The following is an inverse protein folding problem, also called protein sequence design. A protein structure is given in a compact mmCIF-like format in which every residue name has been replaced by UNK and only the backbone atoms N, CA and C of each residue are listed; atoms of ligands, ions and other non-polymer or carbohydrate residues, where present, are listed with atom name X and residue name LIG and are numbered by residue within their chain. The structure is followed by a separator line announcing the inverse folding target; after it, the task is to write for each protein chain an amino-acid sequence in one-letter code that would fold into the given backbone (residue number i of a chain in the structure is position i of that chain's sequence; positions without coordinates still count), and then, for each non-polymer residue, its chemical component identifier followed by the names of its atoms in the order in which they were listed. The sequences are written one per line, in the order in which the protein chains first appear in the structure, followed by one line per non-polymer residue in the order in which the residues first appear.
data_IF_827207074608
#
_entry.id   IF_827207074608
#
_cell.length_a   1.000
_cell.length_b   1.000
_cell.length_c   1.000
_cell.angle_alpha   90.00
_cell.angle_beta   90.00
_cell.angle_gamma   90.00
#
_symmetry.space_group_name_H-M   'P 1'
#
loop_
_entity.id
_entity.type
_entity.pdbx_description
1 polymer ?
#
# COMPACT_ATOMS: atom_id res chain seq x y z
N UNK A 1 10.09 16.78 66.51
CA UNK A 1 8.94 16.17 66.38
C UNK A 1 8.78 14.81 65.64
N UNK A 2 9.14 13.75 65.72
CA UNK A 2 8.30 12.92 66.70
C UNK A 2 6.82 13.48 67.21
N UNK A 3 6.13 12.32 66.09
CA UNK A 3 5.29 11.38 67.17
C UNK A 3 4.30 10.57 65.91
N UNK A 4 4.71 9.20 66.60
CA UNK A 4 4.14 7.94 65.90
C UNK A 4 2.83 7.20 66.86
N UNK A 5 2.43 6.29 66.35
CA UNK A 5 1.28 5.67 66.85
C UNK A 5 -0.27 6.09 66.34
N UNK A 6 -1.08 5.01 66.71
CA UNK A 6 -1.60 3.64 66.30
C UNK A 6 -2.48 2.97 66.40
N UNK A 7 -3.50 2.55 65.58
CA UNK A 7 -4.44 1.72 65.47
C UNK A 7 -5.17 0.99 64.45
N UNK A 8 -4.56 -0.08 63.10
CA UNK A 8 -5.82 -1.18 63.51
C UNK A 8 -7.21 -0.96 63.64
N UNK A 9 -7.70 -1.71 62.18
CA UNK A 9 -7.35 -2.46 61.49
C UNK A 9 -9.06 -3.31 60.93
N UNK A 10 -8.90 -3.25 59.66
CA UNK A 10 -9.99 -4.43 58.88
C UNK A 10 -9.72 -4.67 57.44
N UNK A 11 -8.87 -5.93 57.83
CA UNK A 11 -8.34 -6.57 56.23
C UNK A 11 -9.41 -7.64 55.86
N UNK A 12 -10.35 -6.98 55.14
CA UNK A 12 -11.22 -7.82 54.01
C UNK A 12 -10.15 -8.40 53.36
N UNK A 13 -9.70 -10.02 53.71
CA UNK A 13 -9.26 -10.92 52.77
C UNK A 13 -10.86 -11.02 51.02
N UNK A 14 -10.09 -10.83 49.95
CA UNK A 14 -10.87 -11.61 49.04
C UNK A 14 -11.23 -12.98 49.62
N UNK A 15 -12.30 -13.62 49.30
CA UNK A 15 -12.81 -14.95 49.21
C UNK A 15 -11.74 -15.93 48.67
N UNK A 16 -10.86 -16.74 49.03
CA UNK A 16 -10.65 -18.01 48.25
C UNK A 16 -11.45 -18.54 47.74
N UNK A 17 -11.68 -18.29 46.35
CA UNK A 17 -11.97 -18.79 44.80
C UNK A 17 -11.65 -20.17 45.19
N UNK A 18 -12.22 -21.36 45.25
CA UNK A 18 -11.72 -22.65 45.40
C UNK A 18 -11.13 -22.79 43.81
N UNK A 19 -9.87 -23.31 44.04
CA UNK A 19 -8.94 -23.63 42.88
C UNK A 19 -9.57 -25.26 43.63
N UNK A 20 -11.11 -25.65 42.78
CA UNK A 20 -11.28 -26.88 42.48
C UNK A 20 -10.33 -27.50 41.33
N UNK A 21 -9.29 -28.34 42.20
CA UNK A 21 -8.25 -29.12 41.61
C UNK A 21 -9.64 -29.80 40.63
N UNK A 22 -9.23 -29.93 39.33
CA UNK A 22 -9.86 -31.13 38.16
C UNK A 22 -9.82 -32.32 39.08
N UNK A 23 -10.57 -33.40 39.22
CA UNK A 23 -10.43 -34.73 39.39
C UNK A 23 -9.74 -35.41 38.62
N UNK A 24 -8.61 -35.77 38.94
CA UNK A 24 -7.20 -36.25 37.98
C UNK A 24 -8.66 -37.77 37.92
N UNK A 25 -9.02 -37.84 37.05
CA UNK A 25 -9.54 -39.15 35.92
C UNK A 25 -8.72 -40.07 35.97
N UNK A 26 -9.23 -41.69 36.66
CA UNK A 26 -8.28 -42.99 36.73
C UNK A 26 -8.34 -43.27 35.11
N UNK A 27 -8.34 -42.46 34.52
CA UNK A 27 -7.94 -42.62 32.86
C UNK A 27 -7.20 -41.58 32.09
N UNK A 28 -6.22 -42.60 31.83
CA UNK A 28 -5.21 -41.17 31.09
C UNK A 28 -5.45 -41.35 29.64
N UNK A 29 -5.50 -39.63 29.67
CA UNK A 29 -5.85 -38.77 28.86
C UNK A 29 -4.50 -38.42 27.94
N UNK A 30 -4.84 -38.16 26.39
CA UNK A 30 -3.56 -37.77 25.38
C UNK A 30 -3.56 -36.05 25.71
N UNK A 31 -2.06 -36.01 25.99
CA UNK A 31 -1.27 -34.13 26.45
C UNK A 31 -0.51 -33.63 25.25
N UNK A 32 -0.85 -32.60 25.15
CA UNK A 32 0.27 -31.59 24.51
C UNK A 32 1.16 -30.42 25.25
N UNK A 33 2.20 -30.29 24.34
CA UNK A 33 2.74 -28.98 25.06
C UNK A 33 2.20 -27.69 24.84
N UNK A 34 1.13 -27.32 23.33
CA UNK A 34 0.43 -25.99 23.44
C UNK A 34 -0.83 -26.48 23.80
N UNK A 35 -1.36 -27.05 24.67
CA UNK A 35 -2.26 -27.07 25.27
C UNK A 35 -3.18 -25.75 25.62
N UNK A 36 -4.55 -25.90 24.95
CA UNK A 36 -5.15 -24.27 25.40
C UNK A 36 -6.24 -24.79 27.31
N UNK A 37 -5.77 -25.61 27.74
CA UNK A 37 -5.55 -26.15 28.87
C UNK A 37 -4.58 -26.39 30.29
N UNK A 38 -5.44 -26.00 31.38
CA UNK A 38 -3.57 -26.01 32.34
C UNK A 38 -3.41 -27.02 32.77
N UNK A 39 -4.13 -28.27 32.39
CA UNK A 39 -3.92 -29.67 32.21
C UNK A 39 -2.92 -30.36 31.25
N UNK A 40 -3.13 -29.97 30.32
CA UNK A 40 -2.02 -30.25 29.38
C UNK A 40 -3.15 -30.98 28.43
N UNK A 41 -4.23 -31.26 28.66
CA UNK A 41 -5.19 -31.89 27.45
C UNK A 41 -4.93 -31.93 26.14
N UNK A 42 -4.85 -32.72 25.39
CA UNK A 42 -5.22 -32.63 23.60
C UNK A 42 -6.20 -32.94 22.81
N UNK A 43 -6.77 -32.00 22.45
CA UNK A 43 -8.42 -32.66 21.53
C UNK A 43 -7.72 -33.28 20.67
N UNK A 44 -6.97 -33.43 19.79
CA UNK A 44 -6.53 -33.36 18.86
C UNK A 44 -6.00 -35.14 18.98
N UNK A 45 -5.04 -35.28 20.27
CA UNK A 45 -4.55 -36.86 20.97
C UNK A 45 -5.88 -37.57 20.94
N UNK A 46 -6.90 -36.98 21.45
CA UNK A 46 -7.90 -37.67 22.25
C UNK A 46 -8.96 -38.01 20.89
N UNK A 47 -9.42 -36.87 20.12
CA UNK A 47 -10.07 -37.43 18.29
C UNK A 47 -9.36 -38.42 18.17
N UNK A 48 -7.90 -38.83 18.13
CA UNK A 48 -7.22 -40.24 17.41
C UNK A 48 -7.27 -41.46 17.63
N UNK A 49 -7.31 -41.02 19.03
CA UNK A 49 -7.64 -42.32 20.26
C UNK A 49 -8.81 -42.57 19.93
N UNK A 50 -9.95 -41.89 19.78
CA UNK A 50 -11.11 -42.39 19.92
C UNK A 50 -11.75 -42.25 17.82
N UNK A 51 -11.08 -42.13 17.13
CA UNK A 51 -11.40 -42.09 15.79
C UNK A 51 -12.00 -43.19 15.47
N UNK A 52 -11.99 -44.58 15.97
CA UNK A 52 -12.38 -45.99 15.82
C UNK A 52 -14.26 -45.80 16.23
N UNK A 53 -14.06 -45.25 17.93
CA UNK A 53 -14.87 -45.20 18.13
C UNK A 53 -16.21 -44.00 17.68
N UNK A 54 -15.48 -43.01 17.94
CA UNK A 54 -16.57 -41.96 16.87
C UNK A 54 -16.98 -42.47 15.48
N UNK A 55 -16.81 -43.34 14.66
CA UNK A 55 -16.77 -43.99 13.36
C UNK A 55 -18.12 -44.90 13.66
N UNK A 56 -18.57 -45.55 15.11
CA UNK A 56 -18.91 -47.03 15.56
C UNK A 56 -20.64 -46.32 16.01
N UNK A 57 -21.00 -47.71 16.56
CA UNK A 57 -22.29 -47.45 17.15
C UNK A 57 -21.44 -47.03 18.94
N UNK A 58 -21.65 -45.74 19.60
CA UNK A 58 -21.44 -45.17 20.51
C UNK A 58 -22.25 -45.66 21.58
N UNK A 59 -21.98 -46.44 21.94
CA UNK A 59 -22.72 -47.59 23.39
C UNK A 59 -22.13 -46.83 24.98
N UNK A 60 -22.88 -46.37 25.42
CA UNK A 60 -22.96 -45.56 26.58
C UNK A 60 -22.02 -46.97 27.94
N UNK A 61 -22.61 -47.87 27.58
CA UNK A 61 -21.83 -49.15 28.39
C UNK A 61 -20.86 -49.33 28.13
N UNK A 62 -19.67 -48.95 27.40
CA UNK A 62 -18.11 -48.95 26.35
C UNK A 62 -17.37 -47.88 27.64
N UNK A 63 -16.13 -48.63 28.10
CA UNK A 63 -15.17 -48.01 28.91
C UNK A 63 -14.65 -46.82 28.03
N UNK A 64 -14.75 -46.77 26.73
CA UNK A 64 -14.43 -44.88 26.02
C UNK A 64 -15.28 -44.04 26.17
N UNK A 65 -16.50 -44.37 26.43
CA UNK A 65 -17.80 -43.64 26.43
C UNK A 65 -17.15 -42.34 27.39
N UNK A 66 -16.60 -42.23 28.46
CA UNK A 66 -16.07 -42.10 29.38
C UNK A 66 -15.18 -41.04 28.88
N UNK A 67 -14.46 -41.34 27.80
CA UNK A 67 -13.45 -40.28 27.21
C UNK A 67 -14.23 -39.71 26.19
N UNK A 68 -14.98 -39.96 25.47
CA UNK A 68 -16.03 -39.03 24.68
C UNK A 68 -16.65 -38.11 25.26
N UNK A 69 -17.26 -38.64 26.48
CA UNK A 69 -18.08 -37.63 27.57
C UNK A 69 -17.38 -36.29 27.49
N UNK A 70 -15.75 -36.73 27.81
CA UNK A 70 -14.83 -35.16 28.58
C UNK A 70 -14.07 -34.72 26.88
N UNK A 71 -14.12 -35.40 26.05
CA UNK A 71 -13.62 -34.68 24.82
C UNK A 71 -14.47 -33.59 24.47
N UNK A 72 -15.62 -34.21 24.35
CA UNK A 72 -16.90 -33.16 24.33
C UNK A 72 -17.41 -32.10 25.19
N UNK A 73 -17.07 -32.23 26.43
CA UNK A 73 -17.16 -31.50 27.10
C UNK A 73 -15.33 -30.28 27.28
N UNK A 74 -14.57 -30.87 26.48
CA UNK A 74 -13.76 -30.21 26.55
C UNK A 74 -13.52 -28.92 25.39
N UNK A 75 -14.19 -29.75 24.52
CA UNK A 75 -14.62 -28.97 22.98
C UNK A 75 -15.53 -27.78 23.66
N UNK A 76 -16.54 -27.91 23.98
CA UNK A 76 -17.72 -26.96 24.64
C UNK A 76 -16.57 -25.98 25.69
N UNK A 77 -15.55 -26.55 25.80
CA UNK A 77 -14.98 -25.43 27.18
C UNK A 77 -13.95 -24.42 25.95
N UNK A 78 -12.98 -24.95 25.28
CA UNK A 78 -12.89 -24.07 24.22
C UNK A 78 -13.39 -23.43 23.26
N UNK A 79 -14.65 -23.40 22.65
CA UNK A 79 -15.67 -23.09 22.40
C UNK A 79 -16.16 -22.00 23.22
N UNK A 80 -16.12 -21.95 24.25
CA UNK A 80 -16.13 -20.91 25.41
C UNK A 80 -15.67 -19.74 25.55
N UNK A 81 -13.97 -20.85 25.66
CA UNK A 81 -13.07 -19.68 25.65
C UNK A 81 -12.64 -18.89 24.55
N UNK A 82 -12.61 -19.43 23.02
CA UNK A 82 -13.00 -18.70 21.84
C UNK A 82 -14.49 -18.02 21.59
N UNK A 83 -15.11 -17.76 22.10
CA UNK A 83 -16.25 -17.01 22.42
C UNK A 83 -16.00 -16.02 23.25
N UNK A 84 -15.75 -16.19 24.18
CA UNK A 84 -15.10 -15.03 25.36
C UNK A 84 -13.46 -14.01 24.63
N UNK A 85 -12.96 -14.83 24.06
CA UNK A 85 -11.83 -13.94 23.53
C UNK A 85 -12.23 -13.28 22.20
N UNK A 86 -13.43 -13.37 21.44
CA UNK A 86 -13.44 -13.29 20.46
C UNK A 86 -14.61 -12.01 20.79
N UNK A 87 -15.27 -12.15 22.15
CA UNK A 87 -16.23 -10.92 22.62
C UNK A 87 -15.33 -9.82 22.65
N UNK A 88 -14.17 -10.19 23.40
CA UNK A 88 -13.02 -9.15 24.38
C UNK A 88 -12.21 -8.90 22.83
N UNK A 89 -12.28 -9.56 21.66
CA UNK A 89 -11.60 -9.25 20.95
C UNK A 89 -10.03 -9.38 21.30
N UNK A 90 -9.36 -10.31 22.36
CA UNK A 90 -7.92 -10.79 22.66
C UNK A 90 -8.01 -9.68 23.19
N UNK A 91 -8.71 -8.88 24.15
CA UNK A 91 -8.04 -7.65 25.03
C UNK A 91 -8.36 -9.09 26.18
N UNK A 92 -6.86 -8.24 27.30
CA UNK A 92 -7.03 -8.67 28.75
C UNK A 92 -8.17 -9.06 29.62
N UNK A 93 -7.96 -10.32 30.35
CA UNK A 93 -9.20 -10.50 31.23
C UNK A 93 -9.42 -9.29 32.25
N UNK A 94 -8.35 -8.35 32.73
CA UNK A 94 -8.89 -7.14 33.37
C UNK A 94 -9.55 -6.18 32.71
N UNK A 95 -9.46 -5.98 31.35
CA UNK A 95 -9.96 -4.60 30.43
C UNK A 95 -11.64 -5.37 30.87
N UNK A 96 -12.30 -4.06 31.54
CA UNK A 96 -13.78 -3.91 31.55
C UNK A 96 -14.24 -3.64 30.31
N UNK A 97 -15.74 -4.83 29.99
CA UNK A 97 -16.32 -4.87 29.45
C UNK A 97 -16.84 -3.27 28.67
N UNK A 98 -17.20 -2.30 28.99
CA UNK A 98 -16.90 -1.00 28.55
C UNK A 98 -15.83 -0.06 27.86
N UNK A 99 -14.65 -0.49 28.20
CA UNK A 99 -12.95 -0.34 27.72
C UNK A 99 -13.10 -1.23 26.26
N UNK A 100 -13.40 -2.17 25.89
CA UNK A 100 -12.82 -3.34 24.58
C UNK A 100 -13.91 -2.73 24.02
N UNK A 101 -15.24 -2.56 24.42
CA UNK A 101 -16.38 -2.32 23.01
C UNK A 101 -16.22 -0.76 22.88
N UNK A 102 -15.64 -0.15 23.54
CA UNK A 102 -14.88 1.36 23.48
C UNK A 102 -13.88 1.69 21.90
N UNK A 103 -13.33 0.45 21.94
CA UNK A 103 -12.61 0.09 20.43
C UNK A 103 -13.51 0.05 19.18
N UNK A 104 -14.50 -0.22 19.00
CA UNK A 104 -15.45 -0.13 18.10
C UNK A 104 -16.28 1.26 18.05
N UNK A 105 -15.84 1.64 19.28
CA UNK A 105 -16.84 3.44 19.07
C UNK A 105 -15.16 4.16 18.75
N UNK A 106 -14.06 4.02 18.51
CA UNK A 106 -13.08 4.79 17.84
C UNK A 106 -13.15 4.83 15.94
N UNK A 107 -13.58 6.11 15.75
CA UNK A 107 -13.57 6.35 14.61
C UNK A 107 -11.90 5.82 13.67
N UNK A 108 -12.10 6.19 12.31
CA UNK A 108 -11.15 6.46 11.68
C UNK A 108 -10.44 7.65 11.53
N UNK A 109 -8.93 7.63 11.89
CA UNK A 109 -8.20 8.68 11.78
C UNK A 109 -8.59 9.67 10.17
N UNK A 110 -8.81 11.16 10.98
CA UNK A 110 -8.81 12.46 10.22
C UNK A 110 -8.20 13.24 10.28
N UNK A 111 -7.83 13.98 9.06
CA UNK A 111 -6.86 15.04 9.37
C UNK A 111 -7.43 16.20 10.46
N UNK A 112 -7.37 17.47 11.03
CA UNK A 112 -7.33 17.83 11.94
C UNK A 112 -7.61 19.57 11.08
N UNK A 113 -7.11 19.47 9.79
CA UNK A 113 -6.57 20.82 9.58
C UNK A 113 -6.51 20.34 7.87
N UNK A 114 -6.73 21.60 6.89
CA UNK A 114 -6.50 20.75 5.05
C UNK A 114 -4.70 21.24 5.01
N UNK A 115 -4.56 20.10 4.43
CA UNK A 115 -3.07 20.30 3.82
C UNK A 115 -3.27 21.05 2.44
N UNK A 116 -1.79 22.25 2.62
CA UNK A 116 -1.65 23.20 1.77
C UNK A 116 -0.47 23.05 1.25
N UNK A 117 0.13 23.94 0.19
CA UNK A 117 1.05 23.77 -0.27
C UNK A 117 1.39 25.38 -0.53
N UNK A 118 2.90 25.84 -0.55
CA UNK A 118 2.86 27.16 -1.10
C UNK A 118 3.72 27.40 -2.32
N UNK A 119 3.21 27.89 -3.42
CA UNK A 119 4.04 27.97 -4.38
C UNK A 119 4.78 29.56 -4.80
N UNK A 120 6.01 30.22 -4.99
CA UNK A 120 6.69 31.09 -5.27
C UNK A 120 7.02 31.52 -7.31
N UNK A 121 7.03 30.55 -7.32
CA UNK A 121 7.26 30.64 -9.41
C UNK A 121 6.11 30.02 -9.79
N UNK A 122 5.86 30.55 -11.27
CA UNK A 122 5.12 31.26 -11.92
C UNK A 122 5.22 29.80 -12.89
N UNK A 123 6.06 29.28 -13.01
CA UNK A 123 6.99 27.81 -13.74
C UNK A 123 5.76 26.61 -12.54
N UNK A 124 6.25 26.63 -11.62
CA UNK A 124 5.65 25.57 -10.97
C UNK A 124 4.13 25.76 -10.93
N UNK A 125 3.71 26.97 -10.59
CA UNK A 125 1.69 27.21 -10.57
C UNK A 125 1.68 26.38 -11.73
N UNK A 126 2.21 27.00 -13.27
CA UNK A 126 1.59 26.53 -14.28
C UNK A 126 1.83 24.92 -14.29
N UNK A 127 3.08 24.71 -14.31
CA UNK A 127 3.29 22.68 -13.58
C UNK A 127 1.91 22.24 -13.25
N UNK A 128 1.94 22.53 -12.08
CA UNK A 128 0.50 22.04 -11.59
C UNK A 128 -0.62 22.21 -11.45
N UNK A 129 -1.14 23.51 -11.79
CA UNK A 129 -2.46 23.52 -12.66
C UNK A 129 -2.91 22.93 -14.33
N UNK A 130 -1.62 23.24 -15.02
CA UNK A 130 -2.06 22.66 -16.39
C UNK A 130 -2.26 23.51 -17.10
N UNK A 131 -2.87 23.22 -18.03
CA UNK A 131 -3.69 24.19 -19.17
C UNK A 131 -4.50 23.64 -19.84
N UNK A 132 -6.23 23.57 -19.54
CA UNK A 132 -6.96 23.45 -20.61
C UNK A 132 -6.96 23.46 -22.06
N UNK A 133 -7.78 22.87 -22.44
CA UNK A 133 -8.08 23.01 -24.57
C UNK A 133 -8.51 24.43 -24.09
N UNK A 134 -8.19 25.31 -25.33
CA UNK A 134 -9.21 26.73 -24.99
C UNK A 134 -10.09 26.27 -26.19
N UNK A 135 -11.64 26.94 -25.94
CA UNK A 135 -12.55 26.61 -26.81
C UNK A 135 -12.22 26.92 -28.21
N UNK A 136 -12.44 26.42 -29.08
CA UNK A 136 -12.65 26.48 -30.44
C UNK A 136 -10.75 26.39 -31.32
N UNK A 137 -9.72 25.89 -29.99
CA UNK A 137 -8.25 25.94 -30.24
C UNK A 137 -8.35 24.14 -30.60
N UNK A 138 -7.36 24.24 -31.80
CA UNK A 138 -7.00 22.60 -31.96
C UNK A 138 -5.48 22.34 -30.87
N UNK A 139 -4.79 23.53 -29.92
CA UNK A 139 -4.10 23.37 -29.74
C UNK A 139 -4.47 22.57 -27.88
N UNK A 140 -3.69 21.35 -27.82
CA UNK A 140 -3.45 19.99 -27.42
C UNK A 140 -3.18 20.71 -25.70
N UNK A 141 -3.89 20.53 -24.74
CA UNK A 141 -3.92 20.22 -23.16
C UNK A 141 -2.51 20.17 -22.70
N UNK A 142 -2.21 21.18 -21.80
CA UNK A 142 -1.42 20.75 -20.74
C UNK A 142 -1.87 19.75 -19.48
N UNK A 143 -1.50 18.64 -18.97
CA UNK A 143 -1.36 17.79 -18.43
C UNK A 143 -0.60 18.46 -16.95
N UNK A 144 -1.33 18.80 -16.51
CA UNK A 144 -1.37 19.30 -14.89
C UNK A 144 -0.48 18.70 -13.51
N UNK A 145 0.28 18.66 -12.49
CA UNK A 145 0.20 18.41 -11.20
C UNK A 145 -1.41 17.72 -10.91
N UNK A 146 -2.22 18.86 -10.69
CA UNK A 146 -3.83 18.24 -10.19
C UNK A 146 -4.29 17.22 -11.11
N UNK A 147 -3.97 17.16 -12.15
CA UNK A 147 -4.66 16.38 -13.15
C UNK A 147 -3.92 14.76 -12.69
N UNK A 148 -3.07 14.87 -12.78
CA UNK A 148 -2.30 13.25 -12.65
C UNK A 148 -2.16 12.93 -11.27
N UNK A 149 -2.41 13.92 -10.06
CA UNK A 149 -2.90 13.35 -8.85
C UNK A 149 -4.18 12.53 -8.79
N UNK A 150 -5.12 13.18 -9.34
CA UNK A 150 -6.22 11.92 -10.14
C UNK A 150 -6.34 11.27 -10.88
N UNK A 151 -5.15 11.46 -11.87
CA UNK A 151 -4.75 10.04 -12.64
C UNK A 151 -4.22 8.48 -11.88
N UNK A 152 -3.44 9.33 -10.83
CA UNK A 152 -2.35 8.27 -10.05
C UNK A 152 -3.65 7.82 -8.81
N UNK A 153 -4.25 8.66 -8.44
CA UNK A 153 -5.73 8.10 -7.92
C UNK A 153 -6.76 7.10 -8.20
N UNK A 154 -6.80 7.49 -9.79
CA UNK A 154 -7.73 6.24 -10.51
C UNK A 154 -7.13 5.01 -10.76
N UNK A 155 -5.66 5.41 -11.05
CA UNK A 155 -4.71 4.22 -11.21
C UNK A 155 -4.92 2.88 -9.77
N UNK A 156 -4.72 4.30 -8.74
CA UNK A 156 -4.32 3.15 -7.04
C UNK A 156 -5.59 2.33 -7.35
N UNK A 157 -6.78 3.47 -7.41
CA UNK A 157 -8.36 2.61 -6.80
C UNK A 157 -8.59 1.37 -8.23
N UNK A 158 -7.94 1.42 -8.94
CA UNK A 158 -7.81 0.14 -10.20
C UNK A 158 -6.93 -1.08 -9.64
N UNK A 159 -5.99 -0.85 -8.83
CA UNK A 159 -5.33 -2.25 -7.81
C UNK A 159 -6.28 -2.72 -7.05
N UNK A 160 -7.32 -2.45 -6.57
CA UNK A 160 -8.48 -3.04 -5.88
C UNK A 160 -8.81 -4.32 -6.64
N UNK A 161 -8.73 -4.03 -8.16
CA UNK A 161 -10.07 -5.23 -8.77
C UNK A 161 -8.66 -5.92 -9.12
N UNK A 162 -7.60 -6.27 -8.61
CA UNK A 162 -6.32 -6.69 -9.19
C UNK A 162 -6.07 -6.88 -10.65
N UNK A 163 -6.11 -5.40 -10.98
CA UNK A 163 -5.37 -5.08 -12.59
C UNK A 163 -4.07 -4.56 -12.80
N UNK A 164 -3.85 -5.49 -13.61
CA UNK A 164 -2.44 -5.45 -13.83
C UNK A 164 -1.24 -4.46 -14.39
N UNK A 165 -2.17 -4.16 -15.52
CA UNK A 165 -1.71 -2.64 -16.06
C UNK A 165 -1.56 -1.78 -15.25
N UNK A 166 -2.79 -0.97 -14.06
CA UNK A 166 -2.49 -0.63 -12.56
C UNK A 166 -0.98 -0.33 -12.21
N UNK A 167 -1.18 -1.63 -12.06
CA UNK A 167 -0.04 -1.72 -11.21
C UNK A 167 1.05 -1.36 -12.04
N UNK A 168 1.33 -1.88 -12.95
CA UNK A 168 2.36 -1.49 -14.03
C UNK A 168 2.64 -0.05 -14.18
N UNK A 169 1.26 0.58 -14.61
CA UNK A 169 1.19 2.07 -14.40
C UNK A 169 2.38 2.63 -13.35
N UNK A 170 1.52 2.77 -12.30
CA UNK A 170 1.86 3.09 -11.11
C UNK A 170 3.74 2.81 -10.66
N UNK A 171 3.99 1.43 -10.78
CA UNK A 171 5.53 1.19 -10.99
C UNK A 171 6.25 2.11 -12.35
N UNK A 172 6.02 1.75 -13.26
CA UNK A 172 6.66 2.82 -14.32
C UNK A 172 6.83 4.37 -13.94
N UNK A 173 5.74 4.81 -13.57
CA UNK A 173 5.38 6.24 -12.87
C UNK A 173 6.63 6.50 -11.66
N UNK A 174 6.25 5.59 -10.63
CA UNK A 174 7.49 5.83 -9.26
C UNK A 174 9.10 5.52 -9.96
N UNK A 175 9.35 4.74 -10.59
CA UNK A 175 10.74 4.40 -11.71
C UNK A 175 10.83 6.05 -12.17
N UNK A 176 10.15 6.35 -13.09
CA UNK A 176 10.51 7.74 -14.31
C UNK A 176 10.43 8.78 -13.35
N UNK A 177 9.62 9.07 -12.37
CA UNK A 177 9.80 10.04 -11.65
C UNK A 177 10.97 10.27 -10.41
N UNK A 178 11.05 9.38 -10.12
CA UNK A 178 12.02 9.08 -9.25
C UNK A 178 13.94 9.39 -10.36
N UNK A 179 13.85 9.39 -11.34
CA UNK A 179 14.85 9.53 -12.07
C UNK A 179 14.79 11.15 -12.16
N UNK A 180 13.37 12.18 -12.35
CA UNK A 180 13.26 13.26 -12.14
C UNK A 180 13.95 14.16 -10.69
N UNK A 181 13.11 13.23 -9.74
CA UNK A 181 13.87 13.93 -8.86
C UNK A 181 15.35 13.40 -8.35
N UNK A 182 16.13 12.30 -8.64
CA UNK A 182 17.38 12.40 -8.87
C UNK A 182 18.34 13.98 -9.17
N UNK A 183 17.08 13.96 -10.69
CA UNK A 183 17.98 15.37 -11.66
C UNK A 183 17.57 16.85 -10.79
N UNK A 184 16.41 16.68 -9.91
CA UNK A 184 16.06 17.86 -8.98
C UNK A 184 17.22 17.93 -8.26
N UNK A 185 17.23 16.78 -7.69
CA UNK A 185 18.29 16.90 -6.07
C UNK A 185 19.57 17.36 -6.77
N UNK A 186 20.06 16.63 -7.96
CA UNK A 186 21.63 17.42 -8.12
C UNK A 186 21.49 18.53 -8.56
N UNK A 187 20.35 19.23 -9.43
CA UNK A 187 20.92 20.50 -9.89
C UNK A 187 20.62 21.40 -8.78
N UNK A 188 19.22 20.99 -7.61
CA UNK A 188 19.60 21.92 -6.66
C UNK A 188 20.73 22.12 -5.59
N UNK A 189 21.90 20.81 -5.62
CA UNK A 189 22.87 20.59 -5.00
C UNK A 189 24.18 21.41 -5.97
N UNK A 190 23.99 21.36 -7.21
CA UNK A 190 24.98 22.50 -8.13
C UNK A 190 24.78 23.62 -7.64
N UNK A 191 23.52 24.31 -7.52
CA UNK A 191 22.92 25.43 -7.52
C UNK A 191 23.23 26.14 -5.83
N UNK A 192 22.55 25.12 -5.21
CA UNK A 192 23.85 25.45 -3.84
C UNK A 192 24.99 25.72 -3.63
N UNK A 193 25.76 24.97 -3.94
CA UNK A 193 26.96 24.84 -4.00
C UNK A 193 27.59 26.17 -4.82
N UNK A 194 27.40 26.21 -5.68
CA UNK A 194 27.26 27.93 -6.33
C UNK A 194 27.25 28.88 -5.47
N UNK A 195 26.09 29.03 -4.78
CA UNK A 195 25.86 30.29 -3.71
C UNK A 195 26.89 29.83 -2.76
N UNK A 196 27.21 28.63 -2.33
CA UNK A 196 28.35 28.92 -0.94
C UNK A 196 29.42 29.20 -1.51
N UNK A 197 30.10 28.77 -2.58
CA UNK A 197 31.07 29.50 -2.75
C UNK A 197 31.38 30.79 -2.85
N UNK A 198 30.42 31.28 -3.20
CA UNK A 198 30.07 33.22 -3.14
C UNK A 198 29.99 33.80 -1.64
N UNK A 199 29.80 32.49 -0.82
CA UNK A 199 29.33 33.35 1.04
C UNK A 199 30.54 33.09 1.37
N UNK A 200 31.76 31.91 0.90
CA UNK A 200 32.77 31.44 1.56
C UNK A 200 33.88 33.04 1.11
N UNK A 201 33.34 33.53 0.26
CA UNK A 201 34.14 34.68 -0.21
C UNK A 201 33.59 36.12 0.09
N UNK A 202 33.23 36.01 0.88
CA UNK A 202 32.20 37.09 1.99
C UNK A 202 31.00 37.42 1.39
N UNK A 203 30.34 37.18 0.25
CA UNK A 203 29.29 37.47 -0.33
C UNK A 203 28.06 37.04 -0.05
N UNK A 204 26.89 36.77 0.89
CA UNK A 204 25.62 36.43 1.22
C UNK A 204 24.43 36.98 0.13
N UNK A 205 24.14 35.57 -0.30
CA UNK A 205 22.95 35.60 -1.71
C UNK A 205 21.94 34.85 -1.15
N UNK A 206 20.67 36.06 -0.69
CA UNK A 206 19.67 34.86 -0.31
C UNK A 206 18.81 34.87 -1.56
N UNK A 207 18.28 33.29 -1.21
CA UNK A 207 16.98 32.41 -2.43
C UNK A 207 15.71 33.64 -2.88
N UNK A 208 15.73 33.43 -4.10
CA UNK A 208 14.59 34.66 -4.32
C UNK A 208 13.35 33.86 -4.11
N UNK A 209 12.51 34.88 -3.48
CA UNK A 209 10.65 34.53 -3.01
C UNK A 209 9.92 35.48 -3.76
N UNK A 210 8.88 34.77 -3.83
CA UNK A 210 7.62 35.70 -4.27
C UNK A 210 7.20 36.87 -3.33
N UNK A 211 6.75 37.45 -3.95
CA UNK A 211 6.29 39.04 -2.80
C UNK A 211 5.10 38.53 -2.47
N UNK A 212 4.15 38.30 -3.27
CA UNK A 212 2.93 37.47 -2.95
C UNK A 212 2.82 35.55 -3.35
N UNK A 213 3.17 34.82 -2.60
CA UNK A 213 3.29 33.98 -2.91
C UNK A 213 1.67 32.84 -2.82
N UNK A 214 1.45 31.91 -3.34
CA UNK A 214 0.36 31.52 -3.86
C UNK A 214 0.27 30.19 -2.77
N UNK A 215 -0.56 29.88 -1.75
CA UNK A 215 -0.93 28.90 -1.23
C UNK A 215 -2.20 28.08 -1.57
N UNK A 216 -2.15 26.93 -1.78
CA UNK A 216 -3.05 26.08 -2.66
C UNK A 216 -3.50 24.81 -1.67
N UNK A 217 -4.87 24.42 -1.53
CA UNK A 217 -5.09 23.36 -1.07
C UNK A 217 -4.90 22.49 -1.81
N UNK A 218 -4.52 21.00 -1.26
CA UNK A 218 -4.16 20.12 -1.78
C UNK A 218 -5.43 18.73 -1.98
N UNK A 219 -6.04 18.41 -1.00
CA UNK A 219 -7.25 17.70 -0.77
C UNK A 219 -7.04 16.58 -1.11
N UNK A 220 -5.63 16.15 -1.23
CA UNK A 220 -5.54 15.11 -2.30
C UNK A 220 -6.17 13.55 -1.36
N UNK A 221 -6.86 12.75 -2.06
CA UNK A 221 -7.31 11.57 -0.90
C UNK A 221 -6.20 10.09 -1.67
N UNK A 222 -5.08 10.00 -1.89
CA UNK A 222 -4.70 9.05 -2.46
C UNK A 222 -2.62 9.58 -1.82
N UNK A 223 -1.88 8.67 -1.29
CA UNK A 223 -0.53 8.67 -0.94
C UNK A 223 0.00 9.51 -2.54
N UNK A 224 -0.03 8.90 -3.79
CA UNK A 224 0.35 9.84 -5.01
C UNK A 224 -0.06 11.32 -5.25
N UNK A 225 -1.38 11.61 -4.63
CA UNK A 225 -1.20 12.72 -4.46
C UNK A 225 -0.52 13.94 -3.79
N UNK A 226 0.31 13.26 -2.46
CA UNK A 226 1.14 13.92 -1.96
C UNK A 226 2.62 14.05 -2.50
N UNK A 227 3.06 12.92 -2.92
CA UNK A 227 4.35 12.27 -3.94
C UNK A 227 4.27 13.52 -5.29
N UNK A 228 2.91 13.79 -5.31
CA UNK A 228 2.98 15.02 -6.74
C UNK A 228 3.37 16.65 -5.98
N UNK A 229 2.87 16.92 -4.91
CA UNK A 229 3.14 18.02 -4.19
C UNK A 229 4.22 18.35 -3.79
N UNK A 230 4.60 17.44 -3.22
CA UNK A 230 6.39 17.17 -3.21
C UNK A 230 7.35 17.64 -4.39
N UNK A 231 6.98 16.70 -5.32
CA UNK A 231 7.63 17.11 -6.81
C UNK A 231 7.67 18.78 -7.06
N UNK A 232 6.26 19.41 -6.87
CA UNK A 232 6.36 20.72 -7.46
C UNK A 232 6.64 21.42 -6.07
N UNK A 233 6.92 21.19 -5.03
CA UNK A 233 7.59 21.96 -3.69
C UNK A 233 8.77 22.26 -4.46
N UNK A 234 9.94 20.58 -4.50
CA UNK A 234 10.73 20.69 -4.80
C UNK A 234 11.39 21.64 -6.34
N UNK A 235 10.83 21.18 -7.23
CA UNK A 235 10.36 21.96 -8.63
C UNK A 235 10.51 23.66 -8.35
N UNK A 236 9.60 24.22 -7.72
CA UNK A 236 9.39 25.58 -7.40
C UNK A 236 10.54 26.17 -6.91
N UNK A 237 11.26 25.00 -5.68
CA UNK A 237 12.88 25.64 -5.17
C UNK A 237 13.79 25.49 -6.34
N UNK A 238 13.73 24.64 -6.74
CA UNK A 238 14.49 24.81 -8.44
C UNK A 238 14.68 25.70 -8.90
N UNK A 239 13.70 26.06 -9.60
CA UNK A 239 13.23 27.62 -10.14
C UNK A 239 13.66 28.16 -9.65
N UNK A 240 13.57 28.84 -8.23
CA UNK A 240 13.92 29.71 -7.77
C UNK A 240 15.45 30.19 -7.37
N UNK A 241 16.06 28.93 -7.12
CA UNK A 241 17.44 28.73 -7.30
C UNK A 241 18.18 29.73 -8.76
N UNK A 242 17.52 29.11 -9.59
CA UNK A 242 18.16 28.70 -10.90
C UNK A 242 17.95 30.60 -11.13
N UNK A 243 16.73 31.17 -11.04
CA UNK A 243 16.85 32.72 -11.19
C UNK A 243 17.44 33.53 -10.18
N UNK A 244 17.46 32.65 -8.87
CA UNK A 244 18.82 33.32 -8.24
C UNK A 244 20.27 33.44 -8.66
N UNK A 245 20.68 32.35 -9.27
CA UNK A 245 22.03 32.14 -9.89
C UNK A 245 22.18 33.22 -11.20
N UNK A 246 21.18 33.02 -12.38
CA UNK A 246 20.44 34.08 -13.24
C UNK A 246 21.08 35.77 -12.70
N UNK A 247 20.11 35.93 -12.04
CA UNK A 247 20.16 37.57 -11.22
C UNK A 247 21.15 37.34 -10.34
N UNK A 248 22.15 36.86 -9.54
CA UNK A 248 23.22 37.27 -9.46
C UNK A 248 24.62 36.91 -10.47
N UNK A 249 24.72 36.81 -11.83
CA UNK A 249 25.60 36.25 -12.79
C UNK A 249 26.35 35.49 -12.62
N UNK A 250 25.57 34.52 -11.73
CA UNK A 250 26.10 32.87 -11.60
C UNK A 250 25.80 32.38 -12.53
N UNK A 251 25.09 32.09 -13.57
CA UNK A 251 24.78 31.13 -14.80
C UNK A 251 24.15 32.41 -15.44
N UNK A 252 24.03 32.48 -16.73
CA UNK A 252 23.76 33.18 -17.67
C UNK A 252 22.04 32.78 -18.18
N UNK A 253 21.48 33.79 -18.48
CA UNK A 253 20.13 33.59 -18.53
C UNK A 253 19.07 32.43 -19.76
N UNK A 254 20.36 32.59 -20.70
CA UNK A 254 20.31 31.20 -21.65
C UNK A 254 20.39 29.84 -20.97
N UNK A 255 21.52 29.60 -20.13
CA UNK A 255 21.45 28.44 -19.21
C UNK A 255 20.50 28.24 -18.41
N UNK A 256 20.19 29.52 -18.02
CA UNK A 256 19.02 29.29 -16.92
C UNK A 256 17.42 29.04 -17.79
N UNK A 257 17.40 29.67 -17.96
CA UNK A 257 16.01 28.80 -19.08
C UNK A 257 16.13 27.91 -19.84
N UNK A 258 17.52 26.85 -20.36
CA UNK A 258 17.66 25.95 -20.95
C UNK A 258 17.35 24.65 -20.07
N UNK A 259 18.15 24.81 -18.74
CA UNK A 259 18.11 24.15 -17.89
C UNK A 259 16.57 24.04 -16.84
N UNK A 260 16.01 24.98 -16.80
CA UNK A 260 14.53 25.15 -16.48
C UNK A 260 13.44 24.43 -17.73
N UNK A 261 13.60 24.81 -19.04
CA UNK A 261 12.47 23.91 -19.83
C UNK A 261 12.78 22.76 -20.38
N UNK A 262 14.76 22.49 -19.75
CA UNK A 262 14.54 20.26 -19.82
C UNK A 262 14.08 19.45 -18.82
N UNK A 263 14.00 20.46 -17.90
CA UNK A 263 13.53 19.67 -16.57
C UNK A 263 12.01 19.58 -16.51
N UNK A 264 11.37 20.95 -17.10
CA UNK A 264 9.73 21.04 -17.16
C UNK A 264 9.49 20.14 -18.37
N UNK A 265 9.92 19.91 -19.24
CA UNK A 265 9.84 18.79 -20.45
C UNK A 265 9.60 17.50 -19.96
N UNK A 266 11.01 17.15 -19.03
CA UNK A 266 10.91 15.69 -18.62
C UNK A 266 10.09 15.25 -17.57
N UNK A 267 9.61 16.27 -16.79
CA UNK A 267 8.46 16.11 -16.06
C UNK A 267 7.09 15.92 -16.56
N UNK A 268 6.77 16.27 -17.97
CA UNK A 268 5.84 16.50 -18.22
C UNK A 268 5.78 15.23 -19.49
N UNK A 269 6.81 15.14 -19.43
CA UNK A 269 6.98 13.70 -20.79
C UNK A 269 6.14 12.40 -19.74
N UNK A 270 6.74 12.41 -18.54
CA UNK A 270 6.27 11.19 -17.56
C UNK A 270 4.24 11.59 -17.10
N UNK A 271 4.48 12.81 -17.16
CA UNK A 271 2.86 13.46 -16.67
C UNK A 271 1.56 12.34 -17.96
N UNK A 272 2.33 13.04 -19.43
CA UNK A 272 1.52 12.37 -20.66
C UNK A 272 1.37 11.21 -20.26
N UNK A 273 2.31 10.17 -20.21
CA UNK A 273 2.70 8.89 -19.62
C UNK A 273 1.90 8.27 -19.24
N UNK A 274 1.47 8.31 -17.96
CA UNK A 274 0.64 8.28 -17.06
C UNK A 274 -0.67 8.71 -17.14
N UNK A 275 -1.10 9.76 -17.35
CA UNK A 275 -2.27 10.11 -18.36
C UNK A 275 -2.89 9.30 -19.42
N UNK A 276 -2.04 8.88 -20.16
CA UNK A 276 -2.25 7.45 -20.95
C UNK A 276 -2.97 6.17 -20.58
N UNK A 277 -1.91 6.14 -19.61
CA UNK A 277 -2.92 4.84 -18.76
C UNK A 277 -3.93 5.02 -17.82
N UNK A 278 -4.51 5.87 -17.71
CA UNK A 278 -5.42 6.40 -16.67
C UNK A 278 -6.54 6.30 -17.62
N UNK A 279 -6.21 7.27 -18.97
CA UNK A 279 -7.16 7.45 -19.92
C UNK A 279 -7.70 6.36 -20.60
N UNK A 280 -6.64 5.43 -20.46
CA UNK A 280 -7.60 4.52 -20.91
C UNK A 280 -8.14 3.29 -20.45
N UNK A 281 -7.30 2.86 -19.44
CA UNK A 281 -7.90 1.85 -18.38
C UNK A 281 -9.16 2.40 -17.85
N UNK A 282 -9.59 3.46 -17.50
CA UNK A 282 -10.65 4.21 -16.98
C UNK A 282 -11.88 3.77 -17.91
N UNK A 283 -12.09 3.70 -18.81
CA UNK A 283 -13.12 3.66 -20.25
C UNK A 283 -13.72 2.17 -19.72
N UNK A 284 -15.30 2.63 -19.58
CA UNK A 284 -16.18 1.39 -19.16
C UNK A 284 -15.84 0.20 -19.40
N UNK A 285 -15.41 -0.17 -20.61
CA UNK A 285 -15.35 -1.47 -21.52
C UNK A 285 -14.33 -2.41 -20.71
N UNK A 286 -13.09 -1.57 -20.28
CA UNK A 286 -11.44 -2.32 -19.69
C UNK A 286 -11.45 -1.66 -18.10
N UNK A 287 -12.79 -0.73 -17.73
CA UNK A 287 -12.46 -0.75 -15.70
C UNK A 287 -12.36 -1.52 -15.69
N UNK A 288 -12.82 -3.15 -15.47
CA UNK A 288 -13.31 -3.72 -15.13
C UNK A 288 -12.16 -5.01 -15.11
N UNK A 289 -11.12 -4.85 -15.88
CA UNK A 289 -10.16 -5.78 -16.03
C UNK A 289 -9.21 -5.95 -15.05
N UNK A 290 -8.89 -7.70 -14.89
CA UNK A 290 -8.40 -8.46 -13.34
C UNK A 290 -7.55 -9.44 -14.17
N UNK A 291 -6.49 -9.64 -13.31
CA UNK A 291 -5.30 -10.58 -13.68
C UNK A 291 -5.76 -12.30 -13.90
N UNK A 292 -7.81 -12.62 -13.39
CA UNK A 292 -8.04 -13.40 -13.94
C UNK A 292 -8.19 -13.98 -15.15
N UNK A 293 -8.92 -12.83 -16.10
CA UNK A 293 -9.14 -12.21 -17.47
C UNK A 293 -8.24 -12.68 -18.34
N UNK A 294 -6.98 -13.14 -17.97
CA UNK A 294 -5.66 -13.61 -18.60
C UNK A 294 -5.51 -15.00 -18.52
N UNK A 295 -6.46 -16.57 -17.72
CA UNK A 295 -6.87 -17.15 -17.55
C UNK A 295 -7.73 -17.79 -18.36
N UNK A 296 -7.66 -18.66 -19.17
CA UNK A 296 -8.71 -19.48 -20.53
C UNK A 296 -9.32 -19.73 -19.12
N UNK A 297 -9.33 -20.36 -18.28
CA UNK A 297 -11.06 -20.89 -17.74
C UNK A 297 -11.80 -20.15 -17.07
N UNK A 298 -11.51 -18.84 -16.78
CA UNK A 298 -12.13 -17.74 -16.52
C UNK A 298 -12.41 -16.51 -17.16
N UNK A 299 -11.79 -16.95 -18.28
CA UNK A 299 -11.69 -15.68 -19.72
C UNK A 299 -13.45 -15.85 -20.21
N UNK A 300 -14.09 -15.10 -20.22
CA UNK A 300 -15.60 -14.49 -20.53
C UNK A 300 -14.98 -13.74 -22.04
N UNK A 301 -16.14 -14.00 -23.12
CA UNK A 301 -15.95 -13.00 -24.48
C UNK A 301 -15.47 -11.97 -24.10
N UNK A 302 -16.26 -11.08 -22.90
CA UNK A 302 -15.59 -9.72 -22.94
C UNK A 302 -13.94 -9.20 -22.30
N UNK A 303 -14.01 -10.62 -21.12
CA UNK A 303 -12.42 -10.45 -20.49
C UNK A 303 -11.66 -10.55 -21.37
N UNK A 304 -11.52 -11.58 -22.59
CA UNK A 304 -10.94 -11.32 -24.11
C UNK A 304 -10.69 -10.76 -24.88
N UNK A 305 -11.48 -9.66 -24.69
CA UNK A 305 -11.74 -7.96 -25.29
C UNK A 305 -11.23 -6.93 -24.70
N UNK A 306 -11.22 -7.31 -23.33
CA UNK A 306 -10.31 -6.56 -22.46
C UNK A 306 -8.93 -6.56 -22.77
N UNK A 307 -8.54 -7.95 -22.47
CA UNK A 307 -6.94 -8.85 -22.51
C UNK A 307 -6.44 -7.76 -24.03
N UNK A 308 -7.27 -8.27 -25.23
CA UNK A 308 -6.83 -8.12 -26.55
C UNK A 308 -6.41 -6.30 -26.66
N UNK A 309 -7.64 -5.93 -26.25
CA UNK A 309 -7.06 -4.26 -26.27
C UNK A 309 -5.57 -3.49 -25.33
N UNK A 310 -5.77 -4.56 -24.28
CA UNK A 310 -4.76 -3.55 -23.42
C UNK A 310 -3.28 -4.45 -24.26
N UNK A 311 -3.10 -5.22 -24.87
CA UNK A 311 -1.99 -5.80 -25.39
C UNK A 311 -1.92 -5.34 -26.21
N UNK A 312 -2.90 -4.31 -27.41
CA UNK A 312 -2.89 -4.06 -28.51
C UNK A 312 -2.11 -2.41 -28.20
N UNK A 313 -2.69 -2.12 -26.73
CA UNK A 313 -2.36 -0.23 -26.42
C UNK A 313 -1.05 -0.27 -25.76
N UNK A 314 -1.07 -0.93 -24.47
CA UNK A 314 0.31 -0.89 -23.75
C UNK A 314 1.13 -1.97 -24.38
N UNK A 315 1.21 -3.00 -24.96
CA UNK A 315 2.33 -4.48 -24.96
C UNK A 315 1.65 -5.23 -24.27
N UNK A 316 2.86 -6.12 -24.36
CA UNK A 316 2.39 -7.49 -22.68
C UNK A 316 3.01 -6.36 -21.53
N UNK A 317 1.91 -6.71 -20.14
CA UNK A 317 2.58 -6.49 -18.54
C UNK A 317 3.82 -7.32 -18.91
N UNK A 318 4.55 -7.00 -17.69
CA UNK A 318 5.91 -7.48 -17.39
C UNK A 318 5.35 -8.43 -16.61
N UNK A 319 6.51 -10.00 -16.46
CA UNK A 319 5.69 -11.29 -15.81
C UNK A 319 6.06 -11.03 -14.57
N UNK A 320 6.88 -10.11 -13.83
CA UNK A 320 6.91 -9.75 -12.63
C UNK A 320 5.81 -8.85 -11.95
N UNK A 321 5.24 -7.89 -12.45
CA UNK A 321 4.03 -7.71 -12.23
C UNK A 321 2.89 -8.07 -12.51
N UNK A 322 2.74 -8.76 -13.21
CA UNK A 322 1.84 -10.03 -13.83
C UNK A 322 1.74 -10.71 -12.12
N UNK A 323 2.65 -11.29 -12.26
CA UNK A 323 2.44 -12.35 -11.12
C UNK A 323 2.83 -11.76 -9.56
N UNK A 324 2.75 -10.12 -9.51
CA UNK A 324 3.14 -9.81 -8.19
C UNK A 324 4.46 -9.90 -7.44
N UNK A 325 5.67 -9.99 -8.11
CA UNK A 325 6.59 -10.16 -7.76
C UNK A 325 6.91 -8.58 -7.33
N UNK A 326 6.98 -7.64 -8.70
CA UNK A 326 6.85 -6.33 -8.68
C UNK A 326 5.80 -5.65 -8.13
N UNK A 327 5.66 -4.88 -7.51
CA UNK A 327 4.24 -3.96 -6.83
C UNK A 327 4.76 -2.58 -7.05
N UNK A 328 3.77 -1.78 -6.74
CA UNK A 328 3.57 -0.09 -6.80
C UNK A 328 3.85 -0.41 -5.27
N UNK A 329 4.31 0.89 -4.51
CA UNK A 329 4.66 1.88 -3.11
C UNK A 329 3.35 1.61 -2.43
N UNK A 330 2.46 1.76 -3.36
CA UNK A 330 1.03 1.92 -2.59
C UNK A 330 -0.03 1.29 -3.43
N UNK A 331 -0.61 -0.24 -3.24
CA UNK A 331 -1.83 -0.57 -3.73
C UNK A 331 -2.78 -1.00 -2.61
N UNK A 332 -4.27 -1.06 -3.54
CA UNK A 332 -5.22 -1.36 -2.72
C UNK A 332 -6.10 -2.92 -3.00
N UNK A 333 -5.00 -3.79 -3.59
CA UNK A 333 -4.93 -4.99 -3.86
C UNK A 333 -5.45 -5.59 -2.45
N UNK A 334 -6.57 -6.25 -2.48
CA UNK A 334 -6.70 -7.60 -1.64
C UNK A 334 -6.42 -8.79 -1.81
N UNK A 335 -5.81 -9.81 -1.23
CA UNK A 335 -5.20 -11.17 -1.41
C UNK A 335 -6.44 -11.71 -1.05
N UNK A 336 -7.27 -12.23 -1.93
CA UNK A 336 -8.39 -13.25 -1.57
C UNK A 336 -8.32 -14.71 -2.79
N UNK A 337 -7.04 -14.92 -3.54
CA UNK A 337 -7.22 -15.71 -4.49
C UNK A 337 -6.76 -17.11 -3.59
N UNK A 338 -7.85 -18.33 -4.16
CA UNK A 338 -7.30 -19.47 -4.05
C UNK A 338 -6.28 -20.38 -4.81
N UNK A 339 -5.96 -21.12 -3.54
CA UNK A 339 -4.24 -21.99 -4.07
C UNK A 339 -4.15 -22.17 -5.23
N UNK A 340 -5.41 -22.90 -6.21
CA UNK A 340 -5.69 -23.27 -7.57
C UNK A 340 -5.61 -22.18 -8.39
N UNK A 341 -6.38 -20.89 -8.04
CA UNK A 341 -6.05 -19.19 -8.97
C UNK A 341 -4.77 -19.27 -8.79
N UNK A 342 -4.24 -19.13 -7.79
CA UNK A 342 -2.87 -18.63 -8.12
C UNK A 342 -1.88 -19.78 -8.68
N UNK A 343 -2.00 -20.90 -8.26
CA UNK A 343 -0.80 -22.01 -9.51
C UNK A 343 -1.52 -21.09 -11.52
N UNK A 344 -3.02 -20.91 -11.02
CA UNK A 344 -2.77 -20.70 -12.95
C UNK A 344 -2.25 -19.33 -13.46
N UNK A 345 -2.23 -18.59 -12.09
CA UNK A 345 -1.68 -17.45 -12.26
C UNK A 345 0.02 -17.14 -12.79
N UNK A 346 -0.05 -18.27 -11.77
CA UNK A 346 2.06 -18.37 -11.93
C UNK A 346 1.91 -19.43 -13.74
N UNK A 347 1.37 -20.30 -13.95
CA UNK A 347 1.97 -20.53 -15.10
C UNK A 347 1.54 -19.88 -16.14
N UNK A 348 0.62 -18.66 -16.30
CA UNK A 348 0.57 -17.50 -17.39
C UNK A 348 1.93 -16.84 -16.86
N UNK A 349 1.89 -16.69 -15.73
CA UNK A 349 3.08 -15.69 -15.47
C UNK A 349 4.76 -15.79 -16.34
N UNK A 350 4.38 -17.50 -16.04
CA UNK A 350 5.80 -18.48 -16.91
C UNK A 350 5.66 -18.01 -17.97
N UNK A 351 4.92 -18.23 -18.89
CA UNK A 351 4.25 -18.32 -20.44
C UNK A 351 4.55 -16.43 -20.57
N UNK A 352 4.21 -15.53 -20.03
CA UNK A 352 4.56 -13.95 -20.68
C UNK A 352 5.74 -14.06 -19.73
N UNK A 353 6.81 -14.65 -18.64
CA UNK A 353 8.24 -14.74 -18.94
C UNK A 353 8.84 -15.16 -20.13
N UNK A 354 8.83 -16.17 -21.18
CA UNK A 354 9.14 -17.29 -21.73
C UNK A 354 9.00 -15.48 -23.09
N UNK A 355 7.80 -15.43 -23.31
CA UNK A 355 7.49 -14.80 -24.34
C UNK A 355 8.29 -12.87 -24.30
N UNK A 356 8.61 -12.36 -23.08
CA UNK A 356 9.37 -11.67 -22.97
C UNK A 356 10.51 -11.63 -23.45
N UNK A 357 11.40 -12.94 -22.94
CA UNK A 357 12.73 -13.36 -22.95
C UNK A 357 12.64 -13.54 -24.65
N UNK A 358 11.96 -14.23 -25.26
CA UNK A 358 11.93 -14.35 -26.81
C UNK A 358 11.89 -12.83 -27.24
N UNK A 359 11.12 -11.67 -26.79
CA UNK A 359 11.15 -10.52 -27.42
C UNK A 359 12.52 -9.40 -27.28
N UNK A 360 13.20 -9.82 -25.78
CA UNK A 360 14.36 -9.56 -25.96
C UNK A 360 15.28 -9.84 -26.71
N UNK A 361 15.40 -10.97 -27.07
CA UNK A 361 16.67 -11.86 -28.11
C UNK A 361 16.53 -11.35 -29.62
N UNK A 362 14.78 -11.43 -29.75
CA UNK A 362 14.53 -10.53 -31.14
C UNK A 362 15.06 -8.81 -31.50
N UNK A 363 14.75 -8.36 -30.36
CA UNK A 363 15.22 -6.90 -30.66
C UNK A 363 16.91 -7.45 -30.14
N UNK A 364 17.59 -7.87 -30.06
CA UNK A 364 19.22 -7.69 -29.94
C UNK A 364 19.49 -8.34 -31.07
N UNK A 365 19.03 -9.38 -31.82
CA UNK A 365 19.01 -9.53 -33.46
C UNK A 365 19.48 -8.65 -34.57
N UNK A 366 18.36 -7.55 -34.09
CA UNK A 366 17.58 -6.55 -34.99
C UNK A 366 18.98 -5.68 -34.89
N UNK A 367 19.33 -5.66 -33.46
CA UNK A 367 20.28 -4.01 -32.98
C UNK A 367 21.50 -4.27 -33.15
N UNK A 368 22.19 -5.73 -33.53
CA UNK A 368 23.19 -6.68 -33.96
C UNK A 368 23.91 -6.52 -34.74
N UNK A 369 22.65 -6.25 -36.23
CA UNK A 369 23.19 -6.07 -37.81
C UNK A 369 23.15 -4.27 -37.61
N UNK A 370 24.68 -4.28 -37.74
CA UNK A 370 25.54 -2.91 -37.95
C UNK A 370 26.85 -3.39 -38.17
#
# INVERSE_FOLDING_TARGET
MATKKSTVGRSVAPDPEALIAAPKSAIGFSTEARSPFDDGYSIAGEESVLAGFLAGSMDESDPLYERYLELEERKDRLAKMQAQFQTRKGSDQQVKPAEYFAMDELGRLVDSEDDTMTLHTKEAFRLFMGRGREPGSEVAPIVGGRRIASSLRNLWILTANDNPYADWALLRHEQSIGEVEERLRSEIKDAEALLHRQHDRGLSFSVLKSAEPQALQLGFRSPYGYAISRLIVDYDYFVRLQKTLARKTLRSDAQMRQTIAELTRFVRRIFNETGRFDRWLARSEIHGLTRLDFIVEYATEEANKRVEFVKEVFGMVPADVFTAKMQPRHSRRRYSLTEHERRLLQSVGVEMSKAEAMAVLGQEAESGLV
#
